data_IF_696681542138
#
_entry.id   IF_696681542138
#
_cell.length_a   1.000
_cell.length_b   1.000
_cell.length_c   1.000
_cell.angle_alpha   90.00
_cell.angle_beta   90.00
_cell.angle_gamma   90.00
#
_symmetry.space_group_name_H-M   'P 1'
#
loop_
_entity.id
_entity.type
_entity.pdbx_description
1 polymer ?
#
# COMPACT_ATOMS: atom_id res chain seq x y z
N UNK A 1 -6.23 -5.88 -28.09
CA UNK A 1 -6.63 -4.89 -27.30
C UNK A 1 -8.06 -5.78 -26.84
N UNK A 2 -8.30 -5.42 -25.23
CA UNK A 2 -9.40 -6.33 -24.82
C UNK A 2 -10.59 -5.21 -25.12
N UNK A 3 -11.35 -6.10 -25.55
CA UNK A 3 -12.96 -4.97 -26.02
C UNK A 3 -14.03 -5.16 -24.96
N UNK A 4 -13.34 -6.37 -23.79
CA UNK A 4 -14.33 -6.85 -22.74
C UNK A 4 -14.48 -5.62 -21.28
N UNK A 5 -13.91 -4.44 -21.45
CA UNK A 5 -13.78 -3.59 -20.23
C UNK A 5 -14.50 -3.36 -19.57
N UNK A 6 -15.02 -3.83 -18.56
CA UNK A 6 -16.40 -3.27 -18.10
C UNK A 6 -15.76 -2.01 -17.16
N UNK A 7 -16.49 -0.88 -17.11
CA UNK A 7 -16.47 0.27 -16.85
C UNK A 7 -16.43 0.41 -14.68
N UNK A 8 -15.36 1.01 -14.20
CA UNK A 8 -15.24 1.19 -13.02
C UNK A 8 -16.34 2.24 -12.89
N UNK A 9 -17.74 2.07 -11.87
CA UNK A 9 -18.34 3.49 -11.74
C UNK A 9 -17.52 4.84 -11.06
N UNK A 10 -17.84 5.53 -11.88
CA UNK A 10 -16.95 7.06 -11.36
C UNK A 10 -15.50 7.34 -11.83
N UNK A 11 -14.70 6.17 -12.55
CA UNK A 11 -13.24 6.18 -13.34
C UNK A 11 -13.63 7.19 -14.32
N UNK A 12 -12.55 8.15 -14.65
CA UNK A 12 -12.72 8.92 -15.41
C UNK A 12 -12.73 7.99 -17.37
N UNK A 13 -13.60 8.00 -18.01
CA UNK A 13 -13.62 7.04 -19.42
C UNK A 13 -12.58 8.17 -19.69
N UNK A 14 -11.41 7.17 -20.65
CA UNK A 14 -10.37 7.86 -21.37
C UNK A 14 -9.41 7.83 -21.15
N UNK A 15 -8.84 7.51 -19.57
CA UNK A 15 -7.50 7.20 -19.47
C UNK A 15 -7.28 5.83 -18.11
N UNK A 16 -6.23 5.15 -18.29
CA UNK A 16 -5.57 4.59 -17.48
C UNK A 16 -5.67 5.23 -15.88
N UNK A 17 -5.79 3.95 -15.16
CA UNK A 17 -5.39 4.52 -13.83
C UNK A 17 -3.63 4.59 -13.21
N UNK A 18 -3.58 5.28 -12.50
CA UNK A 18 -2.09 5.62 -12.20
C UNK A 18 -1.91 4.77 -10.94
N UNK A 19 -1.43 3.69 -10.23
CA UNK A 19 -1.38 3.38 -9.09
C UNK A 19 0.20 3.61 -8.88
N UNK A 20 0.76 4.50 -7.79
CA UNK A 20 1.69 4.97 -7.40
C UNK A 20 1.75 4.04 -6.59
N UNK A 21 3.48 2.31 -6.47
CA UNK A 21 3.55 1.60 -5.76
C UNK A 21 4.77 2.00 -5.02
N UNK A 22 4.05 2.19 -3.56
CA UNK A 22 5.39 2.71 -2.74
C UNK A 22 6.27 1.32 -2.38
N UNK A 23 5.38 0.21 -2.03
CA UNK A 23 5.70 -1.02 -2.02
C UNK A 23 6.57 -0.99 -0.29
N UNK A 24 8.21 -1.72 -0.24
CA UNK A 24 8.45 -1.64 0.58
C UNK A 24 9.74 -0.51 0.45
N UNK A 25 9.87 0.45 -0.38
CA UNK A 25 10.95 1.51 -0.64
C UNK A 25 11.02 2.55 0.60
N UNK A 26 10.23 2.55 1.67
CA UNK A 26 10.32 3.43 2.84
C UNK A 26 11.03 2.75 3.64
N UNK A 27 11.35 1.49 3.52
CA UNK A 27 12.59 1.17 4.19
C UNK A 27 11.87 1.04 5.64
N UNK A 28 10.98 0.24 6.20
CA UNK A 28 10.52 0.71 7.37
C UNK A 28 10.03 1.83 8.28
N UNK A 29 11.04 2.68 7.80
CA UNK A 29 10.39 4.14 8.09
C UNK A 29 8.98 4.64 7.75
N UNK A 30 8.11 5.04 8.75
CA UNK A 30 6.85 5.70 8.82
C UNK A 30 6.90 6.99 8.37
N UNK A 31 7.71 7.37 8.39
CA UNK A 31 7.44 9.26 8.05
C UNK A 31 8.25 9.47 6.67
N UNK A 32 9.02 8.79 6.19
CA UNK A 32 9.51 8.45 4.58
C UNK A 32 8.04 7.76 3.58
N UNK A 33 7.87 6.93 4.71
CA UNK A 33 6.45 6.31 4.18
C UNK A 33 5.03 7.01 3.62
N UNK A 34 5.26 8.27 4.59
CA UNK A 34 3.86 9.20 4.49
C UNK A 34 4.39 10.48 3.28
N UNK A 35 5.54 10.30 3.47
CA UNK A 35 6.10 11.24 2.67
C UNK A 35 6.21 11.08 1.08
N UNK A 36 6.54 9.77 0.65
CA UNK A 36 6.37 9.20 -0.48
C UNK A 36 4.62 9.31 -0.74
N UNK A 37 4.07 8.74 0.09
CA UNK A 37 2.24 8.80 0.00
C UNK A 37 1.82 10.13 -0.40
N UNK A 38 2.18 11.51 0.12
CA UNK A 38 1.57 12.64 -0.14
C UNK A 38 2.66 13.26 -1.48
N UNK A 39 3.82 12.73 -1.77
CA UNK A 39 4.23 12.98 -3.46
C UNK A 39 3.68 12.33 -4.43
N UNK A 40 3.48 11.17 -4.07
CA UNK A 40 2.43 10.19 -5.12
C UNK A 40 1.00 11.23 -5.61
N UNK A 41 0.25 11.42 -4.64
CA UNK A 41 -0.70 11.93 -4.05
C UNK A 41 -0.62 13.37 -5.29
N UNK A 42 0.31 14.22 -4.67
CA UNK A 42 0.73 15.18 -5.04
C UNK A 42 1.14 15.84 -6.70
N UNK A 43 1.75 14.86 -6.89
CA UNK A 43 1.70 14.59 -7.90
C UNK A 43 0.83 13.39 -9.25
N UNK A 44 0.09 13.71 -8.65
CA UNK A 44 -1.40 12.75 -10.14
C UNK A 44 -1.49 11.69 -9.59
N UNK A 45 -1.00 10.91 -8.93
CA UNK A 45 -1.44 9.25 -8.52
C UNK A 45 -2.78 9.36 -8.16
N UNK A 46 -3.61 7.91 -9.00
CA UNK A 46 -5.01 7.74 -8.55
C UNK A 46 -5.16 7.40 -7.23
N UNK A 47 -4.30 6.42 -7.45
CA UNK A 47 -4.08 5.65 -6.29
C UNK A 47 -2.44 5.37 -5.72
N UNK A 48 -2.10 5.21 -4.56
CA UNK A 48 -1.29 4.88 -3.54
C UNK A 48 -1.24 3.14 -2.63
N UNK A 49 -0.35 2.41 -3.76
CA UNK A 49 -0.38 1.37 -2.83
C UNK A 49 1.18 0.96 -1.99
N UNK A 50 0.61 0.60 -0.46
CA UNK A 50 1.82 -0.30 0.20
C UNK A 50 1.34 -1.55 -0.13
N UNK A 51 2.39 -2.69 0.94
CA UNK A 51 2.44 -3.87 0.87
C UNK A 51 2.00 -3.87 2.35
N UNK A 52 1.44 -4.98 3.20
CA UNK A 52 0.70 -5.01 4.26
C UNK A 52 1.20 -6.79 4.85
N UNK A 53 2.58 -7.14 5.47
CA UNK A 53 3.31 -7.90 5.61
C UNK A 53 3.75 -8.56 6.89
N UNK A 54 4.01 -9.29 7.74
CA UNK A 54 4.81 -10.08 8.53
C UNK A 54 5.97 -10.88 7.76
N UNK A 55 7.15 -10.59 7.85
CA UNK A 55 8.13 -10.85 7.27
C UNK A 55 8.20 -12.67 7.82
N UNK A 56 7.89 -12.88 9.28
CA UNK A 56 7.90 -14.30 10.07
C UNK A 56 6.59 -15.08 9.16
N UNK A 57 5.38 -14.25 8.65
CA UNK A 57 4.57 -15.29 7.96
C UNK A 57 4.36 -15.73 6.56
N UNK A 58 5.49 -14.43 5.70
CA UNK A 58 5.20 -14.43 4.42
C UNK A 58 6.80 -14.93 3.68
N UNK A 59 8.12 -14.69 4.67
CA UNK A 59 9.38 -15.23 4.27
C UNK A 59 9.57 -16.59 4.47
N UNK A 60 10.40 -17.59 3.99
CA UNK A 60 11.22 -18.49 4.82
C UNK A 60 12.47 -18.07 5.69
N UNK A 61 12.21 -18.32 6.49
CA UNK A 61 13.67 -17.81 7.84
C UNK A 61 15.14 -18.20 6.56
N UNK A 62 15.37 -19.10 5.99
CA UNK A 62 16.63 -19.44 5.46
C UNK A 62 17.07 -17.86 4.20
N UNK A 63 16.35 -17.33 4.22
CA UNK A 63 16.45 -16.39 2.85
C UNK A 63 17.80 -15.68 3.06
N UNK A 64 18.47 -15.14 2.13
CA UNK A 64 19.39 -14.15 2.85
C UNK A 64 19.54 -12.65 3.08
N UNK A 65 18.06 -12.42 2.61
CA UNK A 65 17.68 -11.07 3.16
C UNK A 65 15.86 -11.07 3.97
N UNK A 66 16.32 -11.84 4.72
CA UNK A 66 14.70 -12.24 5.98
C UNK A 66 14.81 -10.50 6.65
N UNK A 67 16.23 -11.07 7.21
CA UNK A 67 16.07 -9.71 8.22
C UNK A 67 16.48 -8.52 7.65
N UNK A 68 16.98 -8.17 6.72
CA UNK A 68 16.39 -6.64 6.24
C UNK A 68 15.14 -6.53 5.82
N UNK A 69 14.23 -7.58 5.21
CA UNK A 69 12.95 -7.66 4.73
C UNK A 69 11.99 -6.72 5.89
N UNK A 70 12.42 -8.05 7.17
CA UNK A 70 11.81 -7.71 8.65
C UNK A 70 12.26 -6.44 8.84
N UNK A 71 13.40 -5.59 9.01
CA UNK A 71 13.63 -4.66 9.47
C UNK A 71 12.54 -3.30 8.58
N UNK A 72 12.32 -3.86 7.28
CA UNK A 72 11.52 -2.58 6.22
C UNK A 72 9.98 -2.86 6.72
N UNK A 73 10.00 -3.83 7.43
CA UNK A 73 7.95 -4.21 8.02
C UNK A 73 7.73 -2.34 9.06
N UNK A 74 6.40 -2.24 8.50
CA UNK A 74 5.62 -1.11 8.94
C UNK A 74 4.77 -2.10 10.17
N UNK A 75 4.96 -1.20 11.20
CA UNK A 75 4.45 -1.98 12.22
C UNK A 75 2.36 -1.60 12.27
N UNK A 76 1.55 -1.99 12.70
CA UNK A 76 0.04 -2.21 12.70
C UNK A 76 -0.08 -0.85 13.14
N UNK A 77 0.53 0.05 13.72
CA UNK A 77 0.08 1.20 14.50
C UNK A 77 0.86 2.12 13.01
N UNK A 78 1.81 2.09 13.02
CA UNK A 78 2.16 2.74 11.52
C UNK A 78 1.35 2.42 10.63
N UNK A 79 0.95 1.37 10.00
CA UNK A 79 0.30 1.25 9.19
C UNK A 79 -1.24 1.72 9.45
N UNK A 80 -1.75 2.00 10.37
CA UNK A 80 -3.10 2.54 10.91
C UNK A 80 -3.30 3.92 10.47
N UNK A 81 -2.20 4.97 11.03
CA UNK A 81 -1.35 5.79 11.09
C UNK A 81 -1.70 6.72 9.49
N UNK A 82 -0.64 5.95 8.37
CA UNK A 82 -1.33 6.15 7.38
C UNK A 82 -2.27 5.92 6.76
N UNK A 83 -3.62 4.80 7.15
CA UNK A 83 -4.57 4.73 6.09
C UNK A 83 -5.03 6.24 6.75
N UNK A 84 -5.38 6.63 8.28
CA UNK A 84 -6.07 7.68 9.00
C UNK A 84 -5.94 9.01 8.55
N UNK A 85 -4.53 9.06 8.41
CA UNK A 85 -3.80 10.24 7.69
C UNK A 85 -4.49 10.52 6.12
N UNK A 86 -3.95 9.29 5.23
CA UNK A 86 -4.52 9.18 3.49
C UNK A 86 -5.94 9.55 3.52
N UNK A 87 -6.90 8.86 4.35
CA UNK A 87 -8.39 9.05 4.41
C UNK A 87 -8.85 10.73 4.65
N UNK A 88 -7.87 11.68 5.83
CA UNK A 88 -8.47 12.86 6.28
C UNK A 88 -7.75 13.78 4.83
N UNK A 89 -6.60 12.88 4.06
CA UNK A 89 -6.31 14.41 2.97
C UNK A 89 -6.88 13.88 1.47
N UNK A 90 -8.16 12.65 1.51
CA UNK A 90 -8.73 12.61 -0.07
C UNK A 90 -7.86 11.81 -0.45
N UNK A 91 -6.77 10.98 -0.13
CA UNK A 91 -5.27 9.77 -0.62
C UNK A 91 -6.21 8.69 -0.72
N UNK A 92 -6.24 8.20 -2.22
CA UNK A 92 -6.67 6.50 -2.49
C UNK A 92 -5.35 5.41 -1.83
N UNK A 93 -5.60 5.25 -0.46
CA UNK A 93 -4.43 4.18 -0.29
C UNK A 93 -5.34 3.28 0.03
N UNK A 94 -4.59 2.29 -0.81
CA UNK A 94 -4.76 0.70 -0.28
C UNK A 94 -3.27 0.14 -0.35
N UNK A 95 -3.87 -1.10 0.04
CA UNK A 95 -2.57 -2.49 0.11
C UNK A 95 -2.34 -3.83 -0.20
N UNK A 96 -1.37 -4.68 -0.71
CA UNK A 96 -1.36 -5.50 -0.99
C UNK A 96 -1.15 -6.65 0.63
N UNK A 97 -2.10 -7.41 1.10
CA UNK A 97 -1.67 -8.17 2.37
C UNK A 97 -1.11 -9.22 1.68
N UNK A 98 0.05 -9.82 2.44
CA UNK A 98 0.50 -11.03 2.12
C UNK A 98 0.66 -12.15 3.28
N UNK A 99 -0.31 -12.06 4.31
CA UNK A 99 -0.96 -13.11 5.38
C UNK A 99 -2.43 -12.62 5.68
N UNK A 100 -2.78 -13.75 6.14
CA UNK A 100 -4.35 -13.81 6.80
C UNK A 100 -4.61 -12.70 7.34
N UNK A 101 -3.66 -12.54 8.32
CA UNK A 101 -3.89 -11.91 9.21
C UNK A 101 -3.47 -10.08 9.13
N UNK A 102 -2.91 -9.85 8.23
CA UNK A 102 -2.76 -8.74 7.15
C UNK A 102 -3.88 -9.06 6.49
N UNK A 103 -5.05 -9.55 6.24
CA UNK A 103 -5.70 -9.19 5.29
C UNK A 103 -7.00 -8.42 6.83
N UNK A 104 -7.17 -9.40 7.35
CA UNK A 104 -8.05 -9.29 8.60
C UNK A 104 -7.69 -7.87 9.24
N UNK A 105 -6.80 -7.63 8.98
CA UNK A 105 -5.94 -6.22 9.48
C UNK A 105 -6.74 -4.86 8.93
N UNK A 106 -6.30 -5.08 7.71
CA UNK A 106 -6.54 -4.23 6.74
C UNK A 106 -8.01 -4.16 6.30
N UNK A 107 -8.69 -4.85 6.25
CA UNK A 107 -9.95 -4.81 6.15
C UNK A 107 -10.97 -4.02 7.61
N UNK A 108 -10.47 -3.76 8.38
CA UNK A 108 -10.59 -2.24 9.23
C UNK A 108 -10.49 -0.91 8.59
N UNK A 109 -9.80 -0.64 7.48
CA UNK A 109 -9.34 0.46 7.07
C UNK A 109 -10.17 0.30 5.36
N UNK A 110 -11.13 0.01 4.98
CA UNK A 110 -11.79 -0.22 4.21
C UNK A 110 -12.64 0.90 4.33
N UNK A 111 -11.87 1.91 2.60
CA UNK A 111 -13.22 2.71 2.30
C UNK A 111 -14.53 2.10 1.55
#
# INVERSE_FOLDING_TARGET
>A
MRTDIEHWPGWPDNRPAIIAEVGMNHGGDESLAWEMIQAAHENGADFVKLQTYSTERFFHPSLTYFDSTKSMELSCESTSELFINSEKKGIQLFTTPFDLESVDFIDKFSP
#
